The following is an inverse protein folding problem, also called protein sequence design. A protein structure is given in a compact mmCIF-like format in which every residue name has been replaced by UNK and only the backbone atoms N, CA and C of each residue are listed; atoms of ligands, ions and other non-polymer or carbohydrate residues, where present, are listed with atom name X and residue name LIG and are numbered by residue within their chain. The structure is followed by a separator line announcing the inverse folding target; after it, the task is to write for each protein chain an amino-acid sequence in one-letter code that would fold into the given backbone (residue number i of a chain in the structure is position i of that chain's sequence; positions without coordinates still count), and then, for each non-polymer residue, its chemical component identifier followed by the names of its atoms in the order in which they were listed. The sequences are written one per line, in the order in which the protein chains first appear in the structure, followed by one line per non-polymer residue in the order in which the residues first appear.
data_IF_621708003008
#
_entry.id   IF_621708003008
#
_cell.length_a   1.000
_cell.length_b   1.000
_cell.length_c   1.000
_cell.angle_alpha   90.00
_cell.angle_beta   90.00
_cell.angle_gamma   90.00
#
_symmetry.space_group_name_H-M   'P 1'
#
loop_
_entity.id
_entity.type
_entity.pdbx_description
1 polymer ?
#
# COMPACT_ATOMS: atom_id res chain seq x y z
N UNK A 1 -7.92 13.07 -7.48
CA UNK A 1 -7.45 11.45 -7.21
C UNK A 1 -8.21 10.78 -8.34
N UNK A 2 -9.40 10.66 -8.47
CA UNK A 2 -9.93 9.79 -9.79
C UNK A 2 -11.07 10.35 -10.11
N UNK A 3 -10.65 10.26 -11.52
CA UNK A 3 -11.47 10.93 -12.89
C UNK A 3 -12.25 10.11 -13.64
N UNK A 4 -13.25 10.00 -14.18
CA UNK A 4 -13.46 9.15 -15.15
C UNK A 4 -14.99 8.48 -14.04
N UNK A 5 -15.57 7.16 -15.13
CA UNK A 5 -16.64 6.93 -14.65
C UNK A 5 -16.44 5.78 -13.80
N UNK A 6 -16.50 6.07 -12.52
CA UNK A 6 -17.35 5.13 -11.41
C UNK A 6 -17.58 4.64 -11.14
N UNK A 7 -17.45 2.98 -10.94
CA UNK A 7 -18.39 1.90 -11.14
C UNK A 7 -18.23 1.28 -9.22
N UNK A 8 -19.23 1.03 -8.87
CA UNK A 8 -18.88 0.23 -7.01
C UNK A 8 -19.91 -0.89 -7.55
N UNK A 9 -18.93 -1.78 -7.21
CA UNK A 9 -19.67 -3.12 -7.05
C UNK A 9 -19.99 -3.53 -5.97
N UNK A 10 -21.21 -3.73 -5.90
CA UNK A 10 -22.09 -4.44 -4.01
C UNK A 10 -22.26 -5.89 -3.76
N UNK A 11 -21.80 -6.34 -2.97
CA UNK A 11 -22.48 -7.83 -2.73
C UNK A 11 -23.65 -7.88 -3.20
N UNK A 12 -24.25 -8.78 -3.74
CA UNK A 12 -25.67 -9.21 -4.09
C UNK A 12 -26.17 -9.27 -2.46
N UNK A 13 -26.02 -10.23 -1.12
CA UNK A 13 -26.49 -10.72 -0.53
C UNK A 13 -26.56 -9.59 0.65
N UNK A 14 -25.73 -8.71 0.74
CA UNK A 14 -25.89 -7.71 1.67
C UNK A 14 -25.76 -6.57 1.34
N UNK A 15 -25.47 -6.29 0.17
CA UNK A 15 -25.33 -4.38 -0.49
C UNK A 15 -23.88 -3.73 0.33
N UNK A 16 -23.08 -4.83 0.64
CA UNK A 16 -21.60 -4.37 1.07
C UNK A 16 -20.81 -3.48 -0.06
N UNK A 17 -20.47 -2.71 -0.09
CA UNK A 17 -19.05 -2.13 -1.32
C UNK A 17 -18.21 -3.54 -1.15
N UNK A 18 -17.74 -4.16 -2.49
CA UNK A 18 -16.78 -4.98 -2.57
C UNK A 18 -15.79 -4.47 -3.38
N UNK A 19 -15.70 -3.29 -4.85
CA UNK A 19 -14.84 -2.85 -5.68
C UNK A 19 -15.35 -1.73 -6.00
N UNK A 20 -14.30 -1.18 -6.46
CA UNK A 20 -14.35 0.12 -6.96
C UNK A 20 -14.16 0.57 -8.33
N UNK A 21 -14.37 0.38 -9.29
CA UNK A 21 -13.62 0.62 -10.77
C UNK A 21 -13.75 2.26 -11.12
N UNK A 22 -12.60 2.79 -11.53
CA UNK A 22 -12.75 3.71 -13.18
C UNK A 22 -11.95 3.14 -14.34
N UNK A 23 -13.12 3.56 -15.46
CA UNK A 23 -12.92 3.36 -16.75
C UNK A 23 -12.64 1.56 -16.64
N UNK A 24 -13.42 1.05 -16.27
CA UNK A 24 -13.41 -0.53 -16.20
C UNK A 24 -11.99 -1.28 -15.62
N UNK A 25 -10.82 -0.55 -14.91
CA UNK A 25 -9.68 -0.52 -14.17
C UNK A 25 -10.07 -0.88 -12.85
N UNK A 26 -10.04 -2.05 -12.12
CA UNK A 26 -9.93 -2.27 -10.82
C UNK A 26 -8.95 -0.87 -9.97
N UNK A 27 -9.80 -0.27 -8.94
CA UNK A 27 -8.89 0.83 -8.63
C UNK A 27 -8.84 0.53 -6.88
N UNK A 28 -9.37 -0.17 -6.07
CA UNK A 28 -9.87 -0.50 -4.91
C UNK A 28 -10.31 -2.23 -4.59
N UNK A 29 -10.10 -2.56 -3.43
CA UNK A 29 -11.57 -3.69 -3.14
C UNK A 29 -11.40 -3.19 -1.56
N UNK A 30 -12.80 -3.19 -1.21
CA UNK A 30 -13.37 -3.09 0.03
C UNK A 30 -12.71 -4.64 1.00
N UNK A 31 -12.30 -4.31 2.10
CA UNK A 31 -12.04 -5.69 2.95
C UNK A 31 -13.37 -6.18 3.58
N UNK A 32 -13.77 -6.91 3.46
CA UNK A 32 -15.37 -7.49 4.14
C UNK A 32 -15.08 -7.08 5.66
N UNK A 33 -14.16 -7.98 6.42
CA UNK A 33 -14.22 -7.94 7.66
C UNK A 33 -13.86 -6.78 8.12
N UNK A 34 -13.37 -5.44 7.85
CA UNK A 34 -13.02 -4.35 8.76
C UNK A 34 -13.32 -3.09 7.95
N UNK A 35 -13.63 -2.89 6.78
CA UNK A 35 -14.05 -2.34 5.92
C UNK A 35 -12.73 -1.39 4.89
N UNK A 36 -11.85 -2.20 5.04
CA UNK A 36 -10.46 -0.93 4.97
C UNK A 36 -10.34 -1.42 3.24
N UNK A 37 -10.14 0.13 2.93
CA UNK A 37 -9.82 -0.06 1.66
C UNK A 37 -8.56 -0.40 1.12
N UNK A 38 -8.36 -2.20 -0.07
CA UNK A 38 -7.07 -2.29 0.05
C UNK A 38 -6.93 -1.62 -1.45
N UNK A 39 -5.84 -0.68 -1.70
CA UNK A 39 -5.65 -0.33 -3.46
C UNK A 39 -5.38 -1.26 -4.19
N UNK A 40 -5.42 -1.36 -5.64
CA UNK A 40 -4.95 -2.14 -6.62
C UNK A 40 -3.98 -1.72 -6.92
N UNK A 41 -2.86 -1.91 -8.00
CA UNK A 41 -1.57 -1.50 -8.40
C UNK A 41 -2.58 -0.28 -9.13
N UNK A 42 -2.86 -0.10 -9.75
CA UNK A 42 -3.96 1.13 -10.32
C UNK A 42 -4.12 2.27 -9.32
N UNK A 43 -4.75 2.04 -8.67
CA UNK A 43 -5.30 2.62 -7.14
C UNK A 43 -3.65 4.11 -6.46
N UNK A 44 -3.12 2.50 -6.04
CA UNK A 44 -1.40 3.02 -5.41
C UNK A 44 -0.88 3.41 -6.06
N UNK A 45 -0.63 3.66 -7.62
CA UNK A 45 -0.16 4.47 -8.42
C UNK A 45 -0.84 6.08 -8.62
N UNK A 46 -2.31 6.21 -8.28
CA UNK A 46 -2.91 7.23 -8.38
C UNK A 46 -2.67 7.70 -6.92
N UNK A 47 -2.51 7.40 -5.93
CA UNK A 47 -2.47 7.51 -4.55
C UNK A 47 -1.40 8.33 -4.42
N UNK A 48 -0.01 7.52 -5.04
CA UNK A 48 1.87 7.56 -4.90
C UNK A 48 1.64 9.34 -5.86
N UNK A 49 0.84 9.53 -7.03
CA UNK A 49 0.94 10.70 -7.70
C UNK A 49 0.04 11.35 -7.18
N UNK A 50 -0.85 11.25 -6.37
CA UNK A 50 -1.65 12.41 -5.95
C UNK A 50 -1.47 12.74 -4.13
N UNK A 51 -0.53 12.21 -3.31
CA UNK A 51 0.10 12.09 -2.17
C UNK A 51 1.48 12.87 -2.31
N UNK A 52 1.57 13.88 -1.75
CA UNK A 52 3.15 14.58 -1.48
C UNK A 52 3.78 13.40 -0.58
N UNK A 53 4.85 13.38 -1.09
CA UNK A 53 5.99 12.90 -0.21
C UNK A 53 6.49 13.30 1.25
N UNK A 54 6.29 12.44 2.21
CA UNK A 54 6.37 11.27 2.17
C UNK A 54 5.16 9.93 2.48
N UNK A 55 3.62 10.93 2.62
CA UNK A 55 2.52 10.77 2.88
C UNK A 55 2.18 8.88 2.06
N UNK A 56 2.04 8.20 3.08
CA UNK A 56 1.95 6.54 3.23
C UNK A 56 2.87 6.03 2.60
N UNK A 57 4.18 6.58 2.50
CA UNK A 57 5.20 5.38 2.36
C UNK A 57 6.18 5.41 3.19
N UNK A 58 6.40 3.88 2.85
CA UNK A 58 7.82 3.29 3.66
C UNK A 58 8.71 3.28 2.50
N UNK A 59 10.03 3.55 2.79
CA UNK A 59 11.06 3.75 1.79
C UNK A 59 11.92 2.60 1.94
N UNK A 60 11.93 1.97 1.14
CA UNK A 60 12.92 0.58 1.20
C UNK A 60 14.69 0.68 0.89
N UNK A 61 15.43 0.39 1.48
CA UNK A 61 16.73 0.14 0.66
C UNK A 61 16.79 -0.37 -0.59
N UNK A 62 17.96 -0.02 -1.67
CA UNK A 62 18.34 -0.74 -2.53
C UNK A 62 18.35 -2.19 -2.46
N UNK A 63 18.99 -2.91 -1.64
CA UNK A 63 18.97 -4.29 -1.50
C UNK A 63 18.05 -5.01 -1.66
N UNK A 64 16.64 -4.21 -1.20
CA UNK A 64 15.09 -4.92 -0.87
C UNK A 64 14.68 -4.67 -1.80
N UNK A 65 14.47 -3.53 -2.79
CA UNK A 65 14.16 -3.36 -4.17
C UNK A 65 13.61 -4.13 -4.85
N UNK A 66 14.48 -4.92 -5.66
CA UNK A 66 14.03 -6.81 -6.21
C UNK A 66 13.01 -7.43 -5.85
N UNK A 67 13.13 -7.83 -4.61
CA UNK A 67 12.36 -8.04 -3.57
C UNK A 67 10.97 -7.63 -2.93
N UNK A 68 11.31 -6.68 -2.77
CA UNK A 68 9.08 -5.61 -2.88
C UNK A 68 8.84 -5.94 -4.34
N UNK A 69 9.87 -5.72 -5.71
CA UNK A 69 8.68 -5.72 -6.77
C UNK A 69 8.14 -6.95 -7.04
N UNK A 70 8.81 -8.10 -6.62
CA UNK A 70 8.55 -9.43 -6.52
C UNK A 70 7.37 -9.76 -5.71
N UNK A 71 6.90 -8.43 -4.76
CA UNK A 71 5.61 -9.03 -3.48
C UNK A 71 6.24 -10.01 -2.56
N UNK A 72 7.28 -9.80 -1.84
CA UNK A 72 7.83 -10.01 -0.92
C UNK A 72 7.69 -9.03 0.25
N UNK A 73 7.68 -9.84 1.32
CA UNK A 73 7.09 -9.09 2.88
C UNK A 73 8.75 -8.20 3.12
N UNK A 74 8.42 -6.62 3.44
CA UNK A 74 9.53 -5.88 4.03
C UNK A 74 9.79 -6.48 5.57
N UNK A 75 10.98 -6.35 5.82
CA UNK A 75 11.71 -6.69 7.43
C UNK A 75 12.22 -5.14 7.41
N UNK A 76 12.30 -4.85 9.08
CA UNK A 76 12.61 -3.81 9.65
C UNK A 76 13.95 -3.24 9.44
N UNK A 77 15.33 -3.66 9.12
CA UNK A 77 16.14 -3.69 8.72
C UNK A 77 17.07 -3.02 7.13
N UNK A 78 15.75 -3.44 6.27
CA UNK A 78 15.19 -2.95 4.90
C UNK A 78 14.57 -1.33 5.05
N UNK A 79 14.18 -1.06 5.90
CA UNK A 79 13.26 0.44 6.23
C UNK A 79 13.93 1.47 6.53
N UNK A 80 14.62 2.52 5.83
CA UNK A 80 15.31 3.39 5.76
C UNK A 80 14.07 4.80 6.29
N UNK A 81 13.23 4.66 6.09
CA UNK A 81 12.71 6.04 6.40
C UNK A 81 11.03 5.78 5.96
N UNK A 82 9.97 6.41 6.54
CA UNK A 82 8.56 6.15 6.53
C UNK A 82 7.58 7.31 7.15
N UNK A 83 6.32 7.31 6.59
CA UNK A 83 5.26 8.21 7.17
C UNK A 83 5.51 8.40 8.48
N UNK A 84 5.58 9.60 9.30
CA UNK A 84 5.29 9.42 10.86
C UNK A 84 3.58 9.53 11.18
N UNK A 85 3.07 9.21 10.25
CA UNK A 85 0.92 9.22 10.53
C UNK A 85 0.83 7.44 9.94
N UNK A 86 2.07 6.72 9.36
CA UNK A 86 1.67 5.03 9.46
C UNK A 86 0.85 4.71 11.00
N UNK A 87 -0.38 4.05 10.82
CA UNK A 87 0.02 3.08 11.86
C UNK A 87 -0.12 1.74 11.36
N UNK A 88 -0.33 1.00 12.80
CA UNK A 88 -0.63 -0.60 12.24
C UNK A 88 -1.98 -0.79 11.88
N UNK A 89 -1.66 -1.76 10.57
CA UNK A 89 -2.74 -1.86 9.99
C UNK A 89 -3.24 -0.91 8.57
N UNK A 90 -2.57 0.47 8.55
CA UNK A 90 -2.30 1.03 7.88
C UNK A 90 -2.33 -0.03 5.97
N UNK A 91 -2.90 0.85 4.97
CA UNK A 91 -2.27 0.45 3.52
C UNK A 91 -1.09 1.41 3.53
N UNK A 92 0.37 1.06 2.83
CA UNK A 92 1.23 1.57 2.46
C UNK A 92 1.77 1.36 1.11
N UNK A 93 2.53 2.56 0.61
CA UNK A 93 3.21 2.60 -0.48
C UNK A 93 4.78 2.10 0.03
N UNK A 94 5.22 1.31 -0.93
CA UNK A 94 6.44 0.66 -0.62
C UNK A 94 7.42 1.67 -1.96
N UNK A 95 8.13 2.11 -1.45
CA UNK A 95 9.22 2.82 -2.56
C UNK A 95 10.59 2.43 -2.13
N UNK A 96 11.47 3.37 -3.46
CA UNK A 96 13.02 3.40 -3.20
C UNK A 96 12.93 4.71 -2.70
N UNK A 97 14.27 4.97 -2.31
CA UNK A 97 15.29 6.57 -2.16
C UNK A 97 14.53 7.98 -3.20
N UNK A 98 13.97 7.34 -4.52
CA UNK A 98 13.79 8.25 -5.40
C UNK A 98 12.07 8.24 -5.12
N UNK A 99 12.02 8.07 -4.33
CA UNK A 99 9.96 7.51 -4.52
C UNK A 99 9.48 6.99 -5.54
N UNK A 100 10.45 5.79 -6.51
CA UNK A 100 9.69 4.98 -6.66
C UNK A 100 8.36 4.21 -6.71
N UNK A 101 7.37 3.67 -6.98
CA UNK A 101 6.27 2.82 -6.35
C UNK A 101 6.45 1.31 -6.99
N UNK A 102 7.62 0.69 -6.17
CA UNK A 102 7.83 -0.74 -6.10
C UNK A 102 6.78 -1.94 -5.41
N UNK A 103 5.94 -1.74 -4.59
CA UNK A 103 5.00 -2.39 -3.67
C UNK A 103 3.75 -1.74 -3.15
N UNK A 104 2.78 -2.12 -2.80
CA UNK A 104 1.56 -2.16 -1.96
C UNK A 104 1.98 -3.13 -0.84
N UNK A 105 1.65 -2.58 0.65
CA UNK A 105 1.33 -3.47 1.69
C UNK A 105 0.43 -3.14 2.50
N UNK A 106 0.45 -3.85 3.95
CA UNK A 106 -0.05 -3.29 4.98
C UNK A 106 0.95 -3.27 6.07
N UNK A 107 0.91 -1.94 6.64
CA UNK A 107 1.82 -2.20 7.83
C UNK A 107 1.52 -2.85 8.95
N UNK A 108 2.74 -3.68 9.84
CA UNK A 108 2.42 -4.33 10.94
C UNK A 108 2.51 -3.62 12.21
N UNK A 109 3.33 -2.51 12.21
CA UNK A 109 3.81 -1.32 13.07
C UNK A 109 2.94 -0.57 12.88
N UNK A 110 3.62 0.50 13.75
CA UNK A 110 3.25 2.14 13.54
C UNK A 110 4.69 2.54 13.25
N UNK A 111 4.69 4.14 12.81
CA UNK A 111 6.05 4.16 12.33
C UNK A 111 7.29 4.38 13.36
N UNK A 112 7.17 4.79 14.19
CA UNK A 112 7.98 4.82 15.03
C UNK A 112 8.94 3.30 15.30
N UNK A 113 7.33 2.10 15.81
CA UNK A 113 7.91 0.92 15.62
C UNK A 113 8.59 0.29 14.55
N UNK A 114 8.34 0.82 13.39
CA UNK A 114 9.52 0.64 12.05
C UNK A 114 10.60 0.89 12.15
N UNK A 115 10.52 2.18 12.51
CA UNK A 115 12.04 3.09 12.48
C UNK A 115 13.18 2.00 13.69
N UNK A 116 12.39 1.72 14.99
CA UNK A 116 13.30 1.43 15.78
C UNK A 116 13.32 0.08 15.50
N UNK A 117 12.87 -1.26 15.36
CA UNK A 117 13.17 -2.20 14.97
C UNK A 117 14.25 -2.43 14.28
N UNK A 118 15.30 -3.46 14.54
CA UNK A 118 15.97 -3.85 13.80
C UNK A 118 15.94 -5.46 13.27
N UNK A 119 14.92 -5.68 13.21
CA UNK A 119 14.36 -7.02 13.11
C UNK A 119 13.18 -7.23 13.02
N UNK A 120 12.66 -8.77 11.97
CA UNK A 120 10.70 -8.77 12.29
C UNK A 120 10.53 -8.12 10.91
N UNK A 121 9.41 -8.92 10.42
CA UNK A 121 8.85 -8.07 9.13
C UNK A 121 7.64 -7.16 9.73
N UNK A 122 7.93 -6.41 8.82
CA UNK A 122 7.06 -4.94 9.57
C UNK A 122 5.82 -4.35 8.24
N UNK A 123 6.38 -4.71 7.05
CA UNK A 123 5.34 -4.66 5.98
C UNK A 123 4.90 -5.89 5.48
N UNK A 124 3.58 -6.47 5.54
CA UNK A 124 2.86 -7.39 5.03
C UNK A 124 2.64 -6.62 3.79
N UNK A 125 3.52 -7.34 2.71
CA UNK A 125 3.57 -6.89 0.72
C UNK A 125 2.36 -7.54 0.64
N UNK A 126 1.36 -6.78 0.01
CA UNK A 126 -0.06 -7.47 -0.90
C UNK A 126 0.62 -7.83 -2.58
N UNK A 127 0.71 -6.77 -3.13
CA UNK A 127 1.41 -7.16 -4.38
C UNK A 127 2.71 -6.40 -4.84
N UNK A 128 3.79 -6.62 -5.60
CA UNK A 128 4.43 -5.69 -6.32
C UNK A 128 4.28 -5.54 -8.03
N UNK A 129 5.10 -4.60 -8.37
CA UNK A 129 4.87 -4.58 -9.72
C UNK A 129 4.91 -5.05 -10.55
N UNK A 130 5.56 -6.28 -10.59
CA UNK A 130 5.98 -7.92 -11.31
C UNK A 130 4.81 -8.59 -10.82
#
# INVERSE_FOLDING_TARGET
LFNGNLQIIKSKKTGRIRYVYADDELIASIRTSDGFIIPSWKGASLLHSSLDYPRCRVVVNEESEPFAREGKNIFAKFVIECDKNIRANDEVLIVNEDDELLATGKSLLCSEEILDFSHGQVIKTRRGRR
#
